data_IF_560036319168
#
_entry.id   IF_560036319168
#
_cell.length_a   1.000
_cell.length_b   1.000
_cell.length_c   1.000
_cell.angle_alpha   90.00
_cell.angle_beta   90.00
_cell.angle_gamma   90.00
#
_symmetry.space_group_name_H-M   'P 1'
#
loop_
_entity.id
_entity.type
_entity.pdbx_description
1 polymer ?
#
# COMPACT_ATOMS: atom_id res chain seq x y z
N UNK A 1 -4.63 21.22 4.60
CA UNK A 1 -4.65 20.11 4.70
C UNK A 1 -6.54 19.27 4.65
N UNK A 2 -7.58 20.20 4.54
CA UNK A 2 -8.90 20.20 4.35
C UNK A 2 -8.93 19.26 3.37
N UNK A 3 -8.08 19.84 2.07
CA UNK A 3 -8.35 19.26 0.96
C UNK A 3 -8.28 17.30 0.88
N UNK A 4 -7.13 16.92 1.73
CA UNK A 4 -6.52 15.68 2.00
C UNK A 4 -7.69 15.13 2.97
N UNK A 5 -8.39 15.39 3.58
CA UNK A 5 -9.75 14.95 4.46
C UNK A 5 -10.93 14.60 3.35
N UNK A 6 -11.18 15.91 2.77
CA UNK A 6 -12.31 15.79 1.40
C UNK A 6 -11.85 14.32 0.47
N UNK A 7 -10.57 14.26 -0.18
CA UNK A 7 -9.99 13.58 -1.01
C UNK A 7 -10.37 11.89 -0.25
N UNK A 8 -9.92 11.44 0.67
CA UNK A 8 -10.10 10.77 2.02
C UNK A 8 -11.17 10.07 2.24
N UNK A 9 -12.06 11.26 2.28
CA UNK A 9 -13.25 10.85 2.79
C UNK A 9 -14.66 9.98 1.39
N UNK A 10 -14.33 10.85 0.28
CA UNK A 10 -15.15 10.83 -0.79
C UNK A 10 -14.39 9.33 -1.44
N UNK A 11 -13.00 9.16 -1.76
CA UNK A 11 -12.10 8.22 -2.71
C UNK A 11 -11.29 7.84 -1.77
N UNK A 12 -11.66 6.97 -0.61
CA UNK A 12 -10.79 6.09 0.35
C UNK A 12 -9.63 5.30 -0.38
N UNK A 13 -9.46 4.61 -1.33
CA UNK A 13 -8.67 3.69 -2.09
C UNK A 13 -8.04 4.55 -2.83
N UNK A 14 -8.03 6.30 -3.37
CA UNK A 14 -7.17 6.43 -4.34
C UNK A 14 -6.18 6.60 -3.31
N UNK A 15 -4.47 6.43 -3.73
CA UNK A 15 -3.60 7.10 -3.58
C UNK A 15 -3.07 8.47 -3.26
N UNK A 16 -2.95 9.55 -2.51
CA UNK A 16 -2.22 10.80 -2.50
C UNK A 16 -1.51 11.04 -1.81
N UNK A 17 -0.64 11.50 -3.31
CA UNK A 17 0.88 11.39 -2.98
C UNK A 17 0.94 13.38 -2.21
N UNK A 18 1.44 13.87 -1.80
CA UNK A 18 1.70 15.21 -1.16
C UNK A 18 3.19 15.62 -1.98
N UNK A 19 3.10 16.62 -2.43
CA UNK A 19 4.61 17.44 -2.68
C UNK A 19 4.85 19.08 -2.24
N UNK A 20 5.59 19.03 -1.22
CA UNK A 20 5.88 20.12 -0.67
C UNK A 20 7.35 20.93 -0.76
N UNK A 21 7.70 22.10 -0.65
CA UNK A 21 8.49 22.81 -0.49
C UNK A 21 8.67 22.42 1.34
N UNK A 22 7.68 22.63 2.28
CA UNK A 22 7.78 22.46 3.90
C UNK A 22 8.39 21.13 3.94
N UNK A 23 9.04 20.55 4.44
CA UNK A 23 9.24 19.05 5.35
C UNK A 23 9.47 18.97 6.72
N UNK A 24 8.45 20.04 7.35
CA UNK A 24 8.26 20.29 8.53
C UNK A 24 7.68 19.31 8.88
N UNK A 25 8.49 18.16 10.34
CA UNK A 25 7.73 17.04 10.37
C UNK A 25 6.63 17.09 11.18
N UNK A 26 6.23 18.13 11.52
CA UNK A 26 4.55 18.24 11.97
C UNK A 26 3.75 17.96 11.16
N UNK A 27 4.33 18.35 9.40
CA UNK A 27 2.97 18.22 8.78
C UNK A 27 3.03 17.26 8.07
N UNK A 28 4.55 16.31 8.14
CA UNK A 28 4.62 15.39 7.61
C UNK A 28 3.78 14.35 8.10
N UNK A 29 3.75 14.35 9.61
CA UNK A 29 3.20 12.84 10.53
C UNK A 29 1.23 13.94 9.92
N UNK A 30 0.79 15.06 10.38
CA UNK A 30 -0.28 15.05 10.02
C UNK A 30 -1.12 15.20 8.61
N UNK A 31 -0.08 14.50 7.62
CA UNK A 31 -0.35 14.00 6.41
C UNK A 31 -0.38 12.65 6.26
N UNK A 32 0.44 12.04 7.03
CA UNK A 32 0.55 10.72 7.39
C UNK A 32 -0.95 10.26 8.64
N UNK A 33 -1.58 10.85 9.13
CA UNK A 33 -2.67 10.60 10.06
C UNK A 33 -4.19 11.35 9.16
N UNK A 34 -3.58 11.61 8.34
CA UNK A 34 -5.21 12.52 7.68
C UNK A 34 -4.76 11.23 6.05
N UNK A 35 -3.97 10.07 6.03
CA UNK A 35 -4.45 9.14 5.26
C UNK A 35 -3.55 9.48 3.95
N UNK A 36 -2.52 10.09 3.60
CA UNK A 36 -1.72 10.15 2.50
C UNK A 36 -0.89 8.85 2.51
N UNK A 37 -0.61 8.66 1.24
CA UNK A 37 0.00 7.61 1.04
C UNK A 37 1.29 7.73 0.58
N UNK A 38 1.84 9.58 0.99
CA UNK A 38 3.28 9.41 0.72
C UNK A 38 3.46 11.16 1.01
N UNK A 39 4.67 11.74 1.57
CA UNK A 39 5.15 13.35 1.50
C UNK A 39 6.16 13.16 0.73
N UNK A 40 6.51 14.20 -0.27
CA UNK A 40 7.92 14.10 -0.93
C UNK A 40 8.33 15.41 -0.75
N UNK A 41 9.43 15.92 -0.78
CA UNK A 41 10.11 17.33 -0.54
C UNK A 41 10.37 17.53 -2.21
N UNK A 42 9.67 18.69 -2.28
CA UNK A 42 9.96 19.50 -3.73
C UNK A 42 11.64 19.33 -4.24
N UNK A 43 12.83 19.24 -3.25
CA UNK A 43 13.73 19.18 -3.98
C UNK A 43 14.25 17.72 -3.89
N UNK A 44 13.35 17.01 -4.11
CA UNK A 44 13.77 15.57 -4.27
C UNK A 44 14.01 15.47 -5.68
N UNK A 45 15.01 14.78 -6.08
CA UNK A 45 15.83 14.67 -7.75
C UNK A 45 14.40 14.21 -8.17
N UNK A 46 14.43 14.36 -9.75
CA UNK A 46 13.20 14.41 -10.83
C UNK A 46 13.46 12.56 -10.70
N UNK A 47 14.30 11.52 -11.27
CA UNK A 47 14.44 10.23 -10.84
C UNK A 47 13.57 9.70 -10.03
N UNK A 48 14.05 10.38 -8.98
CA UNK A 48 13.85 9.74 -7.86
C UNK A 48 12.07 10.09 -7.29
N UNK A 49 11.75 10.87 -7.91
CA UNK A 49 10.35 11.45 -7.82
C UNK A 49 9.36 10.10 -8.29
N UNK A 50 9.99 10.47 -9.40
CA UNK A 50 9.28 8.69 -10.50
C UNK A 50 9.48 7.55 -10.13
N UNK A 51 10.06 7.08 -8.95
CA UNK A 51 10.20 6.06 -8.06
C UNK A 51 9.30 5.93 -7.21
N UNK A 52 9.09 6.92 -6.97
CA UNK A 52 8.21 7.02 -5.65
C UNK A 52 6.89 7.27 -5.68
N UNK A 53 6.59 7.80 -7.24
CA UNK A 53 5.42 7.95 -7.68
C UNK A 53 4.45 6.39 -8.06
N UNK A 54 5.75 5.97 -8.68
CA UNK A 54 5.50 4.56 -9.10
C UNK A 54 5.23 3.59 -7.97
N UNK A 55 5.77 3.48 -6.69
CA UNK A 55 5.78 3.14 -5.53
C UNK A 55 4.68 3.21 -4.62
N UNK A 56 4.30 4.69 -4.69
CA UNK A 56 3.02 4.94 -4.25
C UNK A 56 1.57 4.24 -5.18
N UNK A 57 1.87 4.17 -6.33
CA UNK A 57 1.06 3.33 -7.42
C UNK A 57 1.00 2.38 -6.87
N UNK A 58 1.78 1.33 -6.46
CA UNK A 58 1.67 0.32 -6.46
C UNK A 58 1.57 -0.22 -4.76
N UNK A 59 0.86 1.17 -4.07
CA UNK A 59 0.37 1.06 -2.64
C UNK A 59 1.29 0.61 -1.61
N UNK A 60 2.58 1.32 -2.08
CA UNK A 60 3.63 1.58 -0.46
C UNK A 60 3.42 2.66 -0.28
N UNK A 61 3.69 3.07 0.80
CA UNK A 61 3.97 4.36 1.51
C UNK A 61 5.38 4.85 1.44
N UNK A 62 5.51 6.53 0.87
CA UNK A 62 6.74 6.81 1.16
C UNK A 62 6.69 8.41 1.78
N UNK A 63 7.70 8.31 2.78
CA UNK A 63 8.35 9.71 3.43
C UNK A 63 9.19 9.41 3.50
N UNK A 64 9.68 10.79 3.83
CA UNK A 64 11.39 11.03 3.98
C UNK A 64 11.66 10.30 5.17
N UNK A 65 12.89 10.15 5.56
CA UNK A 65 13.89 9.66 6.60
C UNK A 65 13.75 10.14 8.02
N UNK A 66 13.27 11.24 8.57
CA UNK A 66 13.56 12.23 9.02
C UNK A 66 12.11 12.45 9.91
N UNK A 67 11.47 11.86 10.58
CA UNK A 67 11.19 12.24 12.36
C UNK A 67 10.77 10.59 12.61
N UNK A 68 12.08 10.46 13.95
CA UNK A 68 11.69 8.96 15.19
C UNK A 68 10.42 9.58 15.57
N UNK A 69 9.82 8.52 15.54
CA UNK A 69 8.63 8.57 16.53
C UNK A 69 8.03 7.05 16.64
N UNK A 70 8.81 6.36 16.29
CA UNK A 70 7.78 4.54 16.96
C UNK A 70 7.51 3.57 16.11
N UNK A 71 8.34 2.97 15.06
CA UNK A 71 8.16 1.96 14.99
C UNK A 71 9.14 1.15 15.17
N UNK A 72 9.72 0.48 16.41
CA UNK A 72 10.59 -0.51 16.81
C UNK A 72 10.98 -1.58 15.60
N UNK A 73 11.54 -1.87 15.47
CA UNK A 73 12.50 -3.17 15.06
C UNK A 73 12.61 -4.33 16.46
N UNK A 74 12.02 -4.89 16.27
CA UNK A 74 11.53 -6.02 17.52
C UNK A 74 10.48 -7.40 17.20
N UNK A 75 11.62 -8.14 16.75
CA UNK A 75 10.92 -9.23 17.43
C UNK A 75 9.87 -10.40 17.03
N UNK A 76 10.58 -11.95 16.19
CA UNK A 76 9.55 -12.37 15.37
C UNK A 76 8.39 -12.97 16.58
N UNK A 77 7.36 -12.98 15.50
CA UNK A 77 5.99 -14.05 16.11
C UNK A 77 4.86 -13.52 14.99
N UNK A 78 4.31 -14.33 14.03
CA UNK A 78 3.75 -14.54 13.18
C UNK A 78 3.93 -13.26 11.89
N UNK A 79 3.61 -13.61 11.06
CA UNK A 79 3.33 -12.80 9.62
C UNK A 79 2.41 -12.04 10.12
N UNK A 80 3.29 -11.08 10.99
CA UNK A 80 1.96 -9.37 11.40
C UNK A 80 1.17 -8.91 9.90
N UNK A 81 -0.14 -9.35 9.97
CA UNK A 81 -0.73 -8.42 8.91
C UNK A 81 -0.53 -6.50 9.32
N UNK A 82 -0.15 -6.38 10.35
CA UNK A 82 0.22 -4.58 10.30
C UNK A 82 1.32 -4.41 9.15
N UNK A 83 2.17 -4.90 8.87
CA UNK A 83 3.31 -4.25 8.04
C UNK A 83 2.55 -4.78 6.00
N UNK A 84 1.38 -5.23 6.46
CA UNK A 84 0.48 -4.87 4.92
C UNK A 84 -0.07 -3.93 4.13
N UNK A 85 -0.22 -3.63 3.40
CA UNK A 85 -0.66 -1.83 2.94
C UNK A 85 -2.59 -2.92 2.60
N UNK A 86 -3.11 -1.98 2.75
CA UNK A 86 -4.95 -2.04 2.61
C UNK A 86 -4.61 -2.28 1.50
N UNK A 87 -3.97 -1.73 0.17
CA UNK A 87 -3.95 -2.06 -1.19
C UNK A 87 -3.71 -4.09 -1.49
N UNK A 88 -2.19 -3.62 -0.89
CA UNK A 88 -1.95 -5.50 -0.69
C UNK A 88 -2.10 -6.34 -0.01
N UNK A 89 -3.25 -6.63 1.12
CA UNK A 89 -4.42 -7.05 1.99
C UNK A 89 -5.00 -7.51 0.49
N UNK A 90 -5.68 -6.08 -0.09
CA UNK A 90 -6.90 -6.31 -0.82
C UNK A 90 -6.36 -6.98 -1.64
N UNK A 91 -5.26 -7.37 -3.14
CA UNK A 91 -4.39 -8.73 -3.63
C UNK A 91 -4.38 -9.69 -3.28
N UNK A 92 -4.65 -9.67 -1.69
CA UNK A 92 -3.60 -11.07 -0.72
C UNK A 92 -5.39 -11.95 -1.05
N UNK A 93 -6.18 -11.10 -0.82
CA UNK A 93 -7.51 -11.72 -0.76
C UNK A 93 -8.15 -12.01 -2.29
N UNK A 94 -7.74 -10.89 -3.02
CA UNK A 94 -8.49 -11.53 -4.85
C UNK A 94 -7.26 -13.04 -4.75
N UNK A 95 -5.89 -12.64 -4.26
CA UNK A 95 -5.06 -13.84 -4.24
C UNK A 95 -5.71 -15.55 -4.32
N UNK A 96 -6.37 -15.23 -2.63
CA UNK A 96 -6.90 -16.72 -1.95
C UNK A 96 -8.18 -16.84 -2.89
N UNK A 97 -8.55 -15.71 -3.10
CA UNK A 97 -10.40 -16.63 -4.51
C UNK A 97 -9.89 -17.13 -5.67
N UNK A 98 -8.33 -17.17 -5.89
CA UNK A 98 -7.55 -17.56 -7.52
C UNK A 98 -7.68 -16.89 -8.34
N UNK A 99 -7.91 -15.31 -8.71
CA UNK A 99 -8.05 -14.47 -9.47
C UNK A 99 -6.82 -14.12 -10.01
N UNK A 100 -6.90 -14.50 -11.55
CA UNK A 100 -5.38 -14.08 -12.15
C UNK A 100 -4.86 -12.73 -12.21
N UNK A 101 -3.75 -12.29 -12.26
CA UNK A 101 -3.51 -10.98 -12.11
C UNK A 101 -4.07 -10.18 -13.19
N UNK A 102 -4.42 -10.42 -14.36
CA UNK A 102 -5.23 -9.84 -15.15
C UNK A 102 -6.67 -9.05 -14.56
N UNK A 103 -7.35 -9.96 -13.81
CA UNK A 103 -8.63 -9.97 -13.86
C UNK A 103 -8.20 -8.82 -12.35
N UNK A 104 -7.48 -9.27 -11.41
CA UNK A 104 -7.03 -8.38 -10.14
C UNK A 104 -6.86 -7.12 -10.74
N UNK A 105 -6.20 -7.05 -11.39
CA UNK A 105 -5.89 -5.67 -12.31
C UNK A 105 -6.99 -5.20 -12.74
N UNK A 106 -8.16 -5.65 -13.27
CA UNK A 106 -9.40 -4.98 -13.62
C UNK A 106 -10.23 -4.58 -12.44
N UNK A 107 -10.31 -5.28 -11.81
CA UNK A 107 -11.04 -5.09 -9.92
C UNK A 107 -10.25 -4.01 -9.73
N UNK A 108 -9.03 -3.76 -9.40
CA UNK A 108 -8.41 -2.91 -8.52
C UNK A 108 -8.15 -1.89 -9.64
N UNK A 109 -8.40 -1.25 -10.73
CA UNK A 109 -8.37 -0.34 -11.89
C UNK A 109 -6.46 -0.06 -11.92
N UNK A 110 -5.91 -0.95 -11.67
CA UNK A 110 -4.43 -0.35 -11.95
C UNK A 110 -3.75 -1.89 -13.05
N UNK A 111 -2.36 -1.17 -13.21
CA UNK A 111 -2.15 -2.40 -14.48
C UNK A 111 -1.82 -3.71 -13.93
N UNK A 112 -1.41 -4.79 -14.76
CA UNK A 112 -1.18 -6.02 -14.67
C UNK A 112 0.72 -6.25 -14.13
N UNK A 113 1.30 -5.24 -14.01
CA UNK A 113 2.50 -4.85 -13.86
C UNK A 113 2.10 -3.98 -11.85
N UNK A 114 1.17 -3.23 -11.86
CA UNK A 114 1.28 -3.22 -10.99
C UNK A 114 0.71 -4.28 -9.59
N UNK A 115 0.47 -5.20 -10.45
CA UNK A 115 -0.68 -6.04 -9.56
C UNK A 115 0.59 -7.46 -9.42
N UNK A 116 1.87 -7.65 -10.14
CA UNK A 116 3.06 -8.25 -10.18
C UNK A 116 4.17 -7.53 -8.89
N UNK A 117 4.15 -6.32 -9.15
CA UNK A 117 4.87 -5.48 -8.21
C UNK A 117 4.20 -5.71 -6.50
N UNK A 118 2.96 -5.75 -6.44
CA UNK A 118 2.03 -5.91 -4.82
C UNK A 118 2.15 -7.37 -4.65
N UNK A 119 2.01 -8.29 -5.51
CA UNK A 119 2.74 -9.22 -4.92
C UNK A 119 4.12 -9.94 -4.78
N UNK A 120 4.87 -9.28 -5.43
CA UNK A 120 6.42 -9.16 -5.26
C UNK A 120 6.75 -9.48 -3.17
N UNK A 121 5.73 -7.98 -3.05
CA UNK A 121 6.33 -7.23 -1.90
C UNK A 121 5.43 -7.93 -0.75
N UNK A 122 4.11 -8.33 -1.49
CA UNK A 122 3.40 -9.55 -0.24
C UNK A 122 4.35 -10.68 -0.23
N UNK A 123 4.91 -11.31 -1.31
CA UNK A 123 5.90 -12.59 -1.14
C UNK A 123 7.47 -12.66 -0.16
N UNK A 124 7.47 -11.11 -0.76
CA UNK A 124 8.87 -10.87 0.94
C UNK A 124 7.84 -10.70 2.25
N UNK A 125 7.52 -10.07 2.39
CA UNK A 125 6.29 -9.99 3.69
C UNK A 125 5.85 -11.31 4.37
N UNK A 126 5.32 -12.06 3.56
CA UNK A 126 4.63 -13.59 4.19
C UNK A 126 6.07 -14.70 4.27
N UNK A 127 7.47 -14.17 3.64
CA UNK A 127 8.30 -15.02 3.53
C UNK A 127 8.26 -16.26 2.38
N UNK A 128 7.08 -16.16 1.60
CA UNK A 128 6.71 -17.04 0.68
C UNK A 128 7.52 -16.86 -0.59
N UNK A 129 7.81 -18.16 -1.75
CA UNK A 129 8.44 -18.29 -2.89
C UNK A 129 7.27 -18.16 -4.26
N UNK A 130 6.21 -18.73 -4.00
CA UNK A 130 5.36 -18.67 -4.89
C UNK A 130 4.01 -18.81 -4.45
N UNK A 131 3.29 -18.22 -5.55
CA UNK A 131 1.58 -17.95 -5.52
C UNK A 131 0.68 -18.97 -4.43
N UNK A 132 1.28 -20.07 -4.75
CA UNK A 132 0.65 -21.66 -4.16
C UNK A 132 0.97 -21.39 -2.73
N UNK A 133 2.28 -20.89 -2.42
CA UNK A 133 2.65 -20.66 -0.97
C UNK A 133 2.05 -19.27 -0.34
N UNK A 134 1.96 -18.92 -1.07
CA UNK A 134 1.45 -17.17 -0.65
C UNK A 134 -0.13 -17.37 -0.22
N UNK A 135 -1.28 -18.55 -1.32
CA UNK A 135 -2.52 -18.45 -1.24
C UNK A 135 -2.60 -20.06 0.22
N UNK A 136 -2.06 -20.75 0.44
CA UNK A 136 -1.76 -21.16 1.24
C UNK A 136 -1.26 -20.59 2.86
N UNK A 137 -0.60 -19.46 2.89
CA UNK A 137 -0.77 -18.49 3.78
C UNK A 137 -1.52 -17.73 4.26
N UNK A 138 -2.14 -17.30 3.20
CA UNK A 138 -3.53 -16.65 3.42
C UNK A 138 -4.36 -16.97 3.43
N UNK A 139 -4.61 -18.45 3.94
CA UNK A 139 -5.70 -19.24 4.03
C UNK A 139 -5.55 -19.57 5.76
N UNK A 140 -4.70 -19.55 6.41
CA UNK A 140 -4.44 -20.00 7.68
C UNK A 140 -4.34 -18.93 8.64
N UNK A 141 -4.47 -17.42 7.90
CA UNK A 141 -4.96 -15.77 8.16
C UNK A 141 -6.10 -15.46 8.02
N UNK A 142 -6.93 -15.36 8.74
CA UNK A 142 -8.47 -14.76 9.27
C UNK A 142 -8.42 -13.45 8.38
N UNK A 143 -8.15 -13.45 7.24
CA UNK A 143 -8.41 -12.57 6.09
C UNK A 143 -10.08 -12.08 6.42
N UNK A 144 -10.50 -10.65 6.56
CA UNK A 144 -11.62 -10.22 6.72
C UNK A 144 -12.13 -10.21 4.94
N UNK A 145 -13.97 -10.64 4.71
CA UNK A 145 -13.99 -10.87 3.64
C UNK A 145 -14.40 -9.24 2.74
N UNK A 146 -13.97 -9.59 1.48
CA UNK A 146 -13.98 -8.12 0.63
C UNK A 146 -15.38 -8.45 -0.02
N UNK A 147 -16.29 -7.70 0.21
CA UNK A 147 -17.58 -7.61 -0.32
C UNK A 147 -17.36 -7.29 -1.75
N UNK A 148 -17.83 -7.76 -2.92
CA UNK A 148 -17.25 -7.21 -4.11
C UNK A 148 -18.46 -7.42 -4.75
N UNK A 149 -18.81 -5.46 -4.30
CA UNK A 149 -20.45 -5.03 -5.22
C UNK A 149 -20.12 -5.60 -6.08
N UNK A 150 -21.00 -6.58 -6.43
CA UNK A 150 -20.99 -7.12 -8.31
C UNK A 150 -22.04 -6.66 -8.87
N UNK A 151 -22.21 -5.48 -9.24
CA UNK A 151 -23.39 -4.21 -10.02
C UNK A 151 -23.63 -5.44 -11.21
N UNK A 152 -24.49 -5.59 -11.49
CA UNK A 152 -25.81 -5.58 -12.03
C UNK A 152 -26.40 -4.71 -12.68
#
# INVERSE_FOLDING_TARGET
>A
MDGLLILKKQYASLPVLIISAYDDSSVVNMAMQYGASGFVPKSLEMDRMAEVITAVLAGDMWFPEAIDGGAQDGGGGTPEFEDLTPAQLKVLTLLREGKPSKEMAAIMRVTEATIKAHLTEIFRKLRVRNRTQAVLAAKELDLPEVNVIDGR
#
